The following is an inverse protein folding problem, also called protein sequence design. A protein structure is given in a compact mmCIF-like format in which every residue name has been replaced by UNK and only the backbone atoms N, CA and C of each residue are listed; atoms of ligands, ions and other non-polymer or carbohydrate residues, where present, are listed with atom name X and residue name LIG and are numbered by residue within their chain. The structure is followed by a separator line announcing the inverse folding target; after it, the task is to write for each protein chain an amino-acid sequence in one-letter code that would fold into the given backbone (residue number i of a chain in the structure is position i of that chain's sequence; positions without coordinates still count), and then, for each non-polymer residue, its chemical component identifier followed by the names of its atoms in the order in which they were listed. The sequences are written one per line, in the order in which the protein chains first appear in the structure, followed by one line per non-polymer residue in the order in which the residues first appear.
data_IF_883868182200
#
_entry.id   IF_883868182200
#
_cell.length_a   1.000
_cell.length_b   1.000
_cell.length_c   1.000
_cell.angle_alpha   90.00
_cell.angle_beta   90.00
_cell.angle_gamma   90.00
#
_symmetry.space_group_name_H-M   'P 1'
#
loop_
_entity.id
_entity.type
_entity.pdbx_description
1 polymer ?
#
# COMPACT_ATOMS: atom_id res chain seq x y z
N UNK A 1 2.19 0.90 20.88
CA UNK A 1 3.42 0.27 21.00
C UNK A 1 4.10 1.35 19.95
N UNK A 2 5.18 2.01 21.04
CA UNK A 2 5.78 3.12 20.41
C UNK A 2 6.66 2.39 18.82
N UNK A 3 6.52 3.41 17.68
CA UNK A 3 6.96 3.13 16.28
C UNK A 3 8.07 2.93 16.13
N UNK A 4 9.14 3.45 16.66
CA UNK A 4 10.67 3.45 16.69
C UNK A 4 11.11 2.91 18.61
N UNK A 5 11.93 1.73 18.04
CA UNK A 5 12.61 1.87 19.47
C UNK A 5 13.68 2.74 20.19
N UNK A 6 13.19 4.12 21.07
CA UNK A 6 13.84 5.18 21.17
C UNK A 6 15.26 4.72 22.09
N UNK A 7 15.65 3.53 22.68
CA UNK A 7 16.49 3.07 23.25
C UNK A 7 17.97 2.52 22.15
N UNK A 8 17.60 2.44 20.98
CA UNK A 8 18.54 2.05 19.65
C UNK A 8 17.44 2.71 17.91
N UNK A 9 17.41 3.71 17.63
CA UNK A 9 16.69 3.81 16.68
C UNK A 9 17.86 3.66 15.91
N UNK A 10 16.72 2.52 14.34
CA UNK A 10 18.35 1.74 13.30
C UNK A 10 17.96 2.93 12.24
N UNK A 11 19.35 3.14 12.12
CA UNK A 11 19.96 4.27 11.00
C UNK A 11 19.87 3.45 9.13
N UNK A 12 19.15 4.21 8.20
CA UNK A 12 19.55 3.65 7.41
C UNK A 12 19.89 5.05 5.91
N UNK A 13 21.16 4.78 5.14
CA UNK A 13 21.58 5.52 4.50
C UNK A 13 21.17 5.49 3.18
N UNK A 14 20.45 6.40 2.50
CA UNK A 14 20.10 5.63 0.94
C UNK A 14 21.30 6.70 0.58
N UNK A 15 22.15 6.05 -0.92
CA UNK A 15 22.67 7.21 -1.54
C UNK A 15 22.32 6.92 -3.18
N UNK A 16 21.52 8.16 -3.81
CA UNK A 16 20.79 8.07 -4.71
C UNK A 16 20.17 9.45 -5.26
N UNK A 17 19.57 9.77 -6.29
CA UNK A 17 19.72 11.03 -7.11
C UNK A 17 18.03 11.40 -6.06
N UNK A 18 17.90 12.79 -6.49
CA UNK A 18 16.52 13.37 -6.11
C UNK A 18 15.95 13.82 -7.07
N UNK A 19 14.60 13.10 -7.19
CA UNK A 19 13.52 12.99 -7.97
C UNK A 19 12.74 14.59 -7.35
N UNK A 20 12.43 15.62 -8.52
CA UNK A 20 12.07 16.50 -8.09
C UNK A 20 10.21 16.30 -7.62
N UNK A 21 9.74 15.39 -8.66
CA UNK A 21 8.52 14.59 -8.12
C UNK A 21 7.96 14.25 -7.17
N UNK A 22 9.26 13.49 -6.28
CA UNK A 22 8.86 13.18 -4.63
C UNK A 22 8.62 11.77 -5.01
N UNK A 23 8.52 10.83 -6.33
CA UNK A 23 8.08 9.56 -6.52
C UNK A 23 8.52 8.37 -6.50
N UNK A 24 9.95 8.74 -6.53
CA UNK A 24 11.49 7.89 -6.99
C UNK A 24 12.09 8.31 -6.07
N UNK A 25 13.56 8.06 -6.26
CA UNK A 25 14.67 8.30 -5.89
C UNK A 25 14.88 8.30 -4.26
N UNK A 26 15.86 9.72 -3.24
CA UNK A 26 15.76 9.90 -2.00
C UNK A 26 14.45 10.12 -1.35
N UNK A 27 13.42 10.63 -1.94
CA UNK A 27 12.17 10.98 -1.43
C UNK A 27 11.55 9.76 -1.58
N UNK A 28 11.48 8.47 -2.13
CA UNK A 28 11.16 7.29 -1.71
C UNK A 28 11.43 6.63 -0.67
N UNK A 29 12.51 6.96 -1.15
CA UNK A 29 13.38 6.06 0.04
C UNK A 29 13.17 6.91 1.60
N UNK A 30 13.52 7.87 1.85
CA UNK A 30 12.93 8.44 3.02
C UNK A 30 11.78 8.40 3.52
N UNK A 31 10.82 8.31 2.76
CA UNK A 31 9.69 7.74 3.18
C UNK A 31 9.16 6.46 3.34
N UNK A 32 9.90 5.30 2.25
CA UNK A 32 10.31 4.03 3.09
C UNK A 32 10.78 3.95 4.33
N UNK A 33 11.91 4.62 4.63
CA UNK A 33 12.40 4.59 5.44
C UNK A 33 11.47 4.77 7.25
N UNK A 34 10.93 5.98 6.84
CA UNK A 34 9.61 6.86 7.91
C UNK A 34 8.71 6.05 8.12
N UNK A 35 8.26 5.03 6.97
CA UNK A 35 7.27 4.23 6.78
C UNK A 35 7.46 2.93 8.10
N UNK A 36 9.13 2.51 8.02
CA UNK A 36 8.76 1.61 8.80
C UNK A 36 9.81 1.53 10.05
N UNK A 37 9.72 2.82 10.73
CA UNK A 37 10.17 3.37 11.69
C UNK A 37 11.71 3.35 11.61
N UNK A 38 12.23 3.80 10.72
CA UNK A 38 13.99 3.92 10.36
C UNK A 38 14.41 5.56 10.22
N UNK A 39 15.23 5.71 10.87
CA UNK A 39 16.25 6.93 10.53
C UNK A 39 16.27 6.80 9.04
N UNK A 40 15.87 7.92 8.22
CA UNK A 40 16.88 8.30 7.00
C UNK A 40 17.71 9.07 6.94
N UNK A 41 18.68 8.52 6.14
CA UNK A 41 20.03 9.66 5.70
C UNK A 41 19.76 9.78 4.39
N UNK A 42 21.04 10.14 4.28
CA UNK A 42 20.90 11.03 2.34
C UNK A 42 22.41 11.08 2.22
N UNK A 43 23.26 10.65 0.81
CA UNK A 43 23.62 11.22 0.05
C UNK A 43 23.09 11.33 -1.39
N UNK A 44 22.95 12.45 -2.13
CA UNK A 44 23.03 12.96 -2.95
C UNK A 44 23.74 12.96 -4.44
N UNK A 45 23.46 12.00 -4.94
CA UNK A 45 24.47 11.81 -6.21
C UNK A 45 24.15 12.51 -7.35
N UNK A 46 22.62 12.68 -7.81
CA UNK A 46 22.79 13.55 -8.90
C UNK A 46 21.51 13.90 -8.39
N UNK A 47 20.78 15.02 -8.96
CA UNK A 47 19.52 15.94 -9.22
C UNK A 47 18.71 15.90 -10.46
N UNK A 48 17.17 15.43 -10.62
CA UNK A 48 16.77 15.80 -11.58
C UNK A 48 15.49 16.16 -11.58
N UNK A 49 15.64 16.99 -12.94
CA UNK A 49 14.25 17.83 -12.92
C UNK A 49 13.38 16.67 -14.11
N UNK A 50 12.50 16.10 -12.64
CA UNK A 50 11.49 14.91 -13.42
C UNK A 50 10.40 15.56 -12.85
N UNK A 51 9.16 14.59 -13.26
CA UNK A 51 7.74 14.69 -13.32
C UNK A 51 7.34 13.02 -13.82
N UNK A 52 6.36 13.08 -13.20
CA UNK A 52 5.08 11.88 -13.74
C UNK A 52 5.31 11.58 -14.70
N UNK A 53 6.09 12.26 -16.11
CA UNK A 53 5.64 11.96 -17.20
C UNK A 53 7.14 11.77 -17.83
N UNK A 54 8.09 12.74 -17.72
CA UNK A 54 9.59 12.72 -18.09
C UNK A 54 10.43 13.05 -17.22
N UNK A 55 11.96 12.99 -17.54
CA UNK A 55 13.26 13.77 -17.67
C UNK A 55 13.22 14.87 -18.13
N UNK A 56 13.61 15.45 -17.74
CA UNK A 56 14.11 17.10 -18.04
C UNK A 56 15.41 17.12 -18.42
N UNK A 57 16.11 17.27 -17.58
CA UNK A 57 17.57 17.44 -17.10
C UNK A 57 18.04 16.66 -16.10
N UNK A 58 19.24 16.44 -15.60
CA UNK A 58 19.98 15.14 -15.06
C UNK A 58 21.30 16.47 -14.78
N UNK A 59 21.90 16.87 -13.14
CA UNK A 59 22.76 16.96 -13.03
C UNK A 59 23.37 16.25 -11.62
N UNK A 60 24.84 15.79 -11.33
CA UNK A 60 25.31 14.78 -10.48
C UNK A 60 25.75 16.04 -10.04
N UNK A 61 25.96 15.40 -8.74
CA UNK A 61 27.14 15.87 -7.80
C UNK A 61 28.53 16.00 -7.65
N UNK A 62 29.20 16.18 -7.50
CA UNK A 62 30.75 16.41 -8.05
C UNK A 62 31.22 14.91 -6.61
N UNK A 63 31.60 14.14 -7.01
CA UNK A 63 32.61 13.30 -6.29
C UNK A 63 32.80 13.54 -4.98
N UNK A 64 33.20 14.82 -4.73
CA UNK A 64 34.45 15.16 -3.34
C UNK A 64 32.99 14.91 -2.52
N UNK A 65 31.85 16.03 -2.94
CA UNK A 65 30.88 16.44 -2.04
C UNK A 65 30.17 15.31 -2.28
N UNK A 66 29.64 13.89 -2.97
CA UNK A 66 29.06 12.28 -2.50
C UNK A 66 30.09 11.59 -1.36
N UNK A 67 31.12 12.01 -1.17
CA UNK A 67 32.09 11.42 -0.02
C UNK A 67 31.82 12.27 0.83
N UNK A 68 32.06 13.25 1.01
CA UNK A 68 32.02 14.11 2.04
C UNK A 68 30.64 13.98 3.09
N UNK A 69 29.47 14.33 2.42
CA UNK A 69 28.06 13.41 2.77
C UNK A 69 28.01 12.26 3.60
N UNK A 70 28.78 11.07 2.50
CA UNK A 70 29.09 9.51 3.63
C UNK A 70 29.41 9.90 4.56
N UNK A 71 30.84 10.26 4.40
CA UNK A 71 31.58 10.79 6.15
C UNK A 71 30.81 11.02 6.99
N UNK A 72 30.37 12.49 6.45
CA UNK A 72 29.58 13.37 7.75
C UNK A 72 28.62 12.50 8.47
N UNK A 73 27.53 11.89 7.21
CA UNK A 73 27.01 10.67 8.01
C UNK A 73 27.44 9.65 9.27
N UNK A 74 28.36 8.88 8.31
CA UNK A 74 28.77 7.55 9.13
C UNK A 74 29.81 7.98 10.37
N UNK A 75 30.35 8.89 10.31
CA UNK A 75 31.61 9.89 11.48
C UNK A 75 30.49 10.51 12.87
N UNK A 76 29.39 10.85 12.36
CA UNK A 76 28.64 11.24 13.60
C UNK A 76 27.14 10.14 14.02
N UNK A 77 26.54 9.99 13.10
CA UNK A 77 25.16 9.33 13.43
C UNK A 77 25.72 7.85 13.25
N UNK A 78 26.49 7.34 12.30
CA UNK A 78 26.21 5.92 11.79
C UNK A 78 25.37 5.43 11.28
N UNK A 79 25.48 4.52 10.39
CA UNK A 79 24.43 3.51 9.39
C UNK A 79 24.59 2.37 9.92
N UNK A 80 23.68 1.59 10.17
CA UNK A 80 23.17 0.09 10.36
C UNK A 80 23.12 -0.45 9.20
N UNK A 81 22.84 0.11 8.13
CA UNK A 81 22.51 -0.58 6.38
C UNK A 81 22.43 0.75 5.51
N UNK A 82 23.15 0.54 4.24
CA UNK A 82 22.65 1.54 3.08
C UNK A 82 22.09 0.98 2.09
N UNK A 83 21.58 1.56 1.31
CA UNK A 83 21.25 1.54 0.01
C UNK A 83 21.80 2.08 -1.32
N UNK A 84 21.93 1.85 -2.96
CA UNK A 84 22.07 2.97 -3.91
C UNK A 84 21.09 3.16 -4.55
N UNK A 85 20.95 3.95 -5.46
CA UNK A 85 19.90 3.70 -6.03
C UNK A 85 20.14 4.40 -7.56
N UNK A 86 19.99 5.64 -7.99
CA UNK A 86 20.60 6.24 -9.62
C UNK A 86 22.22 6.75 -9.03
N UNK A 87 22.59 6.62 -9.33
CA UNK A 87 24.29 6.40 -9.59
C UNK A 87 24.47 7.32 -10.50
N UNK A 88 24.30 6.80 -11.85
CA UNK A 88 24.22 7.68 -13.12
C UNK A 88 25.65 7.43 -14.24
N UNK A 89 26.86 7.40 -12.92
CA UNK A 89 28.38 7.66 -13.85
C UNK A 89 29.35 6.77 -13.07
N UNK A 90 30.21 6.38 -13.69
CA UNK A 90 31.59 4.93 -13.56
C UNK A 90 32.00 5.91 -12.19
N UNK A 91 32.33 7.16 -12.70
CA UNK A 91 33.12 7.64 -11.07
C UNK A 91 32.68 8.10 -10.09
N UNK A 92 30.55 8.29 -9.86
CA UNK A 92 29.87 7.96 -8.94
C UNK A 92 29.93 6.58 -8.53
N UNK A 93 29.84 5.84 -8.95
CA UNK A 93 30.04 4.24 -8.90
C UNK A 93 30.87 4.15 -8.23
N UNK A 94 32.29 4.29 -8.12
CA UNK A 94 33.82 4.14 -7.99
C UNK A 94 33.40 4.52 -6.70
N UNK A 95 33.38 6.06 -6.63
CA UNK A 95 33.35 6.47 -5.30
C UNK A 95 32.37 6.03 -4.13
N UNK A 96 31.47 5.80 -4.41
CA UNK A 96 30.44 5.12 -3.41
C UNK A 96 30.70 3.33 -3.31
N UNK A 97 31.95 2.78 -3.83
CA UNK A 97 31.76 1.89 -3.70
C UNK A 97 33.42 1.70 -3.37
N UNK A 98 33.96 2.55 -3.24
CA UNK A 98 35.14 2.63 -2.03
C UNK A 98 34.55 3.07 -0.91
N UNK A 99 33.74 4.11 -0.30
CA UNK A 99 33.22 4.56 0.55
C UNK A 99 32.81 3.77 1.72
N UNK A 100 31.94 2.99 1.07
CA UNK A 100 30.67 2.00 1.37
C UNK A 100 31.60 0.51 1.87
N UNK A 101 32.97 0.02 1.10
CA UNK A 101 33.56 -0.77 1.19
C UNK A 101 34.37 -0.44 2.35
N UNK A 102 35.17 0.59 2.95
CA UNK A 102 35.98 1.22 3.57
C UNK A 102 34.64 1.12 5.11
N UNK A 103 33.78 1.83 5.08
CA UNK A 103 33.17 1.80 6.11
C UNK A 103 32.15 0.44 6.88
N UNK A 104 32.29 -1.02 5.81
CA UNK A 104 31.74 -1.79 5.71
C UNK A 104 30.41 -1.90 5.83
N UNK A 105 29.99 -1.20 5.68
CA UNK A 105 28.32 -0.92 5.10
C UNK A 105 27.30 -1.87 4.58
N UNK A 106 26.42 -2.36 5.43
CA UNK A 106 26.04 -3.68 4.48
C UNK A 106 24.86 -2.74 3.68
N UNK A 107 25.18 -3.17 2.58
CA UNK A 107 25.04 -2.75 1.36
C UNK A 107 23.17 -3.44 0.45
N UNK A 108 22.45 -2.50 0.00
CA UNK A 108 21.19 -3.29 -0.68
C UNK A 108 21.31 -2.20 -2.06
N UNK A 109 21.62 -3.05 -3.54
CA UNK A 109 21.79 -2.28 -4.47
C UNK A 109 20.55 -2.32 -5.27
N UNK A 110 19.89 -1.20 -5.83
CA UNK A 110 19.03 -1.32 -6.74
C UNK A 110 19.44 -0.67 -7.98
N UNK A 111 19.99 -1.74 -9.02
CA UNK A 111 20.65 -1.61 -10.27
C UNK A 111 19.94 -0.87 -11.06
N UNK A 112 19.27 0.46 -10.78
CA UNK A 112 18.81 1.37 -11.56
C UNK A 112 19.09 2.13 -13.05
N UNK A 113 18.52 1.04 -14.03
CA UNK A 113 19.32 1.72 -15.20
C UNK A 113 18.45 2.84 -16.35
N UNK A 114 16.94 2.46 -15.65
CA UNK A 114 16.72 3.08 -17.09
C UNK A 114 15.19 4.03 -15.84
N UNK A 115 14.50 5.16 -16.48
CA UNK A 115 13.53 5.45 -15.67
C UNK A 115 12.15 4.99 -16.07
N UNK A 116 11.00 5.28 -14.70
CA UNK A 116 9.67 4.37 -15.58
C UNK A 116 9.15 5.51 -17.14
N UNK A 117 9.65 6.50 -16.86
CA UNK A 117 9.25 7.60 -18.19
C UNK A 117 10.19 7.03 -19.71
N UNK A 118 11.24 5.78 -19.33
CA UNK A 118 11.65 5.55 -20.63
C UNK A 118 12.96 5.80 -20.46
N UNK A 119 13.78 7.58 -20.08
CA UNK A 119 14.71 8.06 -20.35
C UNK A 119 16.07 7.02 -19.12
N UNK A 120 17.56 6.89 -20.40
CA UNK A 120 18.55 6.34 -19.77
C UNK A 120 18.34 7.28 -18.04
N UNK A 121 19.15 5.96 -16.88
CA UNK A 121 19.36 6.72 -15.71
C UNK A 121 20.85 6.24 -15.31
N UNK A 122 21.18 5.35 -15.99
CA UNK A 122 22.78 4.64 -16.12
C UNK A 122 23.38 4.89 -17.52
N UNK A 123 24.65 5.56 -17.35
CA UNK A 123 25.19 5.92 -18.67
C UNK A 123 25.84 4.15 -19.14
N UNK A 124 25.95 3.94 -20.07
CA UNK A 124 26.26 2.55 -20.89
C UNK A 124 27.41 1.82 -20.45
N UNK A 125 28.47 3.32 -20.42
CA UNK A 125 29.76 2.79 -19.52
C UNK A 125 30.05 2.53 -18.47
N UNK A 126 28.81 2.93 -17.70
CA UNK A 126 29.04 2.68 -15.92
C UNK A 126 27.87 1.04 -15.27
N UNK A 127 27.78 0.67 -16.80
CA UNK A 127 27.51 -0.69 -16.21
C UNK A 127 28.32 -2.02 -15.97
N UNK A 128 29.86 -1.63 -17.01
CA UNK A 128 30.92 -2.44 -16.02
C UNK A 128 31.55 -2.30 -14.98
N UNK A 129 31.49 -0.39 -14.45
CA UNK A 129 31.88 -0.08 -12.81
C UNK A 129 30.94 -0.93 -11.88
N UNK A 130 29.57 -0.63 -12.27
CA UNK A 130 28.76 -1.39 -11.45
C UNK A 130 28.91 -2.70 -11.28
N UNK A 131 29.36 -3.63 -12.06
CA UNK A 131 29.78 -5.03 -12.13
C UNK A 131 30.65 -5.23 -11.41
N UNK A 132 31.71 -4.64 -11.89
CA UNK A 132 32.76 -5.33 -11.43
C UNK A 132 33.50 -4.55 -9.86
N UNK A 133 33.18 -3.23 -9.25
CA UNK A 133 33.40 -2.40 -8.34
C UNK A 133 31.56 -2.73 -7.20
N UNK A 134 31.12 -2.56 -7.48
CA UNK A 134 29.75 -2.18 -6.62
C UNK A 134 28.83 -3.84 -6.42
N UNK A 135 28.57 -4.61 -7.21
CA UNK A 135 27.94 -6.08 -7.07
C UNK A 135 29.10 -6.49 -6.04
N UNK A 136 30.13 -6.94 -6.34
CA UNK A 136 31.07 -7.41 -5.26
C UNK A 136 30.97 -7.26 -4.19
N UNK A 137 30.50 -6.02 -3.07
CA UNK A 137 30.70 -5.58 -1.82
C UNK A 137 28.86 -5.76 -1.59
N UNK A 138 27.82 -5.88 -2.26
CA UNK A 138 26.46 -6.06 -2.00
C UNK A 138 26.27 -6.87 -1.25
N UNK A 139 25.47 -6.75 0.15
CA UNK A 139 24.46 -7.95 0.71
C UNK A 139 23.32 -8.13 -0.36
N UNK A 140 22.56 -7.76 -0.66
CA UNK A 140 21.89 -8.03 -1.59
C UNK A 140 21.50 -6.94 -3.06
N UNK A 141 21.18 -7.73 -4.21
CA UNK A 141 20.80 -6.16 -5.29
C UNK A 141 19.40 -6.75 -5.67
N UNK A 142 18.67 -6.10 -6.12
CA UNK A 142 17.39 -5.81 -6.27
C UNK A 142 16.89 -5.50 -7.79
N UNK A 143 17.59 -6.36 -8.72
CA UNK A 143 17.27 -6.00 -10.39
C UNK A 143 15.31 -6.25 -10.79
N UNK A 144 14.82 -5.50 -11.28
CA UNK A 144 14.16 -6.22 -12.28
C UNK A 144 14.56 -6.70 -13.25
N UNK A 145 13.53 -7.74 -14.50
CA UNK A 145 13.38 -8.61 -15.14
C UNK A 145 14.15 -7.85 -16.19
N UNK A 146 14.43 -6.76 -16.79
CA UNK A 146 15.62 -6.27 -17.83
C UNK A 146 16.76 -5.86 -16.92
N UNK A 147 16.52 -5.42 -15.70
CA UNK A 147 17.98 -4.93 -15.44
C UNK A 147 18.78 -6.35 -15.46
N UNK A 148 18.15 -7.21 -15.00
CA UNK A 148 18.53 -8.77 -14.46
C UNK A 148 19.37 -9.18 -16.32
N UNK A 149 18.27 -9.16 -17.23
CA UNK A 149 18.70 -8.94 -18.71
C UNK A 149 19.65 -8.37 -18.81
N UNK A 150 20.46 -7.49 -18.59
CA UNK A 150 21.26 -6.38 -18.43
C UNK A 150 22.56 -7.29 -18.22
N UNK A 151 22.57 -7.15 -17.27
CA UNK A 151 23.44 -7.72 -16.35
C UNK A 151 23.83 -9.13 -16.43
N UNK A 152 23.24 -10.07 -16.49
CA UNK A 152 23.02 -11.96 -17.41
C UNK A 152 23.81 -11.59 -18.75
N UNK A 153 23.38 -11.02 -19.71
CA UNK A 153 22.75 -11.07 -20.86
C UNK A 153 22.30 -12.22 -21.40
N UNK A 154 21.42 -12.66 -20.53
CA UNK A 154 20.26 -13.72 -20.78
C UNK A 154 18.87 -13.00 -20.84
N UNK A 155 18.05 -13.78 -21.58
CA UNK A 155 16.79 -13.15 -21.69
C UNK A 155 16.17 -14.35 -20.82
N UNK A 156 14.90 -13.15 -20.24
CA UNK A 156 13.89 -13.60 -18.85
C UNK A 156 12.73 -13.70 -19.51
N UNK A 157 12.26 -15.41 -19.90
CA UNK A 157 10.74 -14.90 -20.19
C UNK A 157 9.65 -15.86 -19.07
N UNK A 158 10.09 -16.04 -18.03
CA UNK A 158 9.51 -16.93 -16.93
C UNK A 158 10.60 -17.07 -15.67
N UNK A 159 9.20 -17.27 -14.71
CA UNK A 159 9.80 -18.16 -13.42
C UNK A 159 11.39 -18.48 -13.55
N UNK A 160 11.41 -19.64 -14.17
CA UNK A 160 12.55 -20.27 -14.28
C UNK A 160 14.01 -19.70 -14.82
N UNK A 161 13.85 -18.93 -15.75
CA UNK A 161 14.67 -17.82 -16.57
C UNK A 161 15.24 -17.30 -15.46
N UNK A 162 13.94 -16.64 -14.57
CA UNK A 162 14.54 -15.59 -13.52
C UNK A 162 15.41 -16.28 -12.34
N UNK A 163 15.18 -17.63 -11.84
CA UNK A 163 16.08 -18.23 -10.89
C UNK A 163 17.13 -18.84 -11.67
N UNK A 164 17.32 -18.96 -12.64
CA UNK A 164 19.23 -19.33 -13.23
C UNK A 164 19.50 -17.61 -13.42
N UNK A 165 18.98 -16.19 -13.66
CA UNK A 165 19.61 -15.42 -13.42
C UNK A 165 19.90 -14.42 -12.34
N UNK A 166 18.61 -14.88 -11.19
CA UNK A 166 19.38 -14.94 -10.09
C UNK A 166 20.49 -15.57 -9.56
N UNK A 167 20.88 -16.84 -9.85
CA UNK A 167 21.80 -17.43 -9.65
C UNK A 167 23.28 -16.79 -10.62
N UNK A 168 23.22 -16.52 -11.69
CA UNK A 168 24.56 -15.86 -12.15
C UNK A 168 24.51 -14.61 -11.82
N UNK A 169 23.61 -13.85 -11.13
CA UNK A 169 24.12 -12.53 -10.75
C UNK A 169 24.49 -12.32 -9.69
N UNK A 170 24.46 -13.55 -8.46
CA UNK A 170 24.94 -14.12 -7.51
C UNK A 170 26.12 -14.71 -7.63
N UNK A 171 26.57 -15.17 -8.48
CA UNK A 171 28.11 -15.87 -8.91
C UNK A 171 29.04 -14.29 -9.06
N UNK A 172 28.45 -13.20 -9.69
CA UNK A 172 29.19 -11.67 -9.10
C UNK A 172 29.71 -11.14 -8.27
N UNK A 173 29.22 -12.06 -6.88
CA UNK A 173 29.69 -11.46 -5.65
C UNK A 173 28.51 -11.18 -4.89
N UNK A 174 27.17 -10.61 -4.75
CA UNK A 174 26.36 -10.26 -3.72
C UNK A 174 26.05 -11.41 -2.78
N UNK A 175 25.50 -11.39 -1.59
CA UNK A 175 24.99 -12.20 -0.75
C UNK A 175 23.99 -13.05 -1.22
N UNK A 176 23.08 -11.91 -1.61
CA UNK A 176 21.52 -12.27 -2.19
C UNK A 176 21.19 -11.60 -3.29
N UNK A 177 20.28 -12.07 -4.17
CA UNK A 177 19.78 -11.22 -5.17
C UNK A 177 18.38 -12.01 -5.32
N UNK A 178 17.41 -10.46 -5.51
CA UNK A 178 16.18 -10.60 -5.52
C UNK A 178 15.58 -10.38 -7.36
N UNK A 179 15.07 -10.89 -7.62
CA UNK A 179 14.65 -10.88 -9.42
C UNK A 179 13.26 -10.03 -9.44
N UNK A 180 12.81 -9.10 -9.64
CA UNK A 180 11.45 -8.61 -9.55
C UNK A 180 11.23 -8.92 -10.91
N UNK A 181 9.74 -9.67 -10.68
CA UNK A 181 8.91 -10.40 -11.86
C UNK A 181 7.46 -9.51 -12.21
N UNK A 182 7.73 -8.09 -11.61
CA UNK A 182 6.47 -7.08 -12.50
C UNK A 182 6.45 -6.85 -14.10
N UNK A 183 7.53 -7.45 -14.53
CA UNK A 183 7.70 -7.47 -15.69
C UNK A 183 7.08 -8.80 -16.65
N UNK A 184 6.87 -9.80 -15.63
CA UNK A 184 6.92 -11.45 -16.53
C UNK A 184 5.46 -11.44 -16.71
N UNK A 185 4.42 -11.63 -17.46
CA UNK A 185 3.13 -11.78 -17.98
C UNK A 185 2.83 -12.40 -17.05
N UNK A 186 1.14 -12.76 -16.72
CA UNK A 186 0.53 -13.20 -15.59
C UNK A 186 -0.30 -12.57 -14.82
N UNK A 187 -1.04 -13.70 -13.94
CA UNK A 187 -2.25 -12.88 -13.30
C UNK A 187 -1.22 -12.41 -11.88
N UNK A 188 -0.37 -12.64 -11.79
CA UNK A 188 0.48 -12.87 -10.25
C UNK A 188 1.71 -12.02 -10.38
N UNK A 189 2.25 -11.02 -9.74
CA UNK A 189 3.43 -10.68 -9.70
C UNK A 189 4.42 -12.09 -8.81
N UNK A 190 5.36 -12.47 -9.39
CA UNK A 190 6.37 -13.72 -9.06
C UNK A 190 7.53 -12.72 -8.52
N UNK A 191 8.35 -12.54 -7.35
CA UNK A 191 9.31 -12.35 -7.24
C UNK A 191 10.44 -13.37 -6.88
N UNK A 192 11.07 -13.46 -6.80
CA UNK A 192 12.58 -14.33 -6.68
C UNK A 192 13.39 -13.99 -5.80
N UNK A 193 13.82 -14.70 -4.26
CA UNK A 193 15.22 -14.42 -4.32
C UNK A 193 15.98 -15.98 -3.96
N UNK A 194 17.37 -15.23 -4.11
CA UNK A 194 18.06 -16.50 -4.10
C UNK A 194 19.21 -15.97 -2.73
N UNK A 195 19.28 -16.83 -2.57
CA UNK A 195 20.07 -16.90 -0.89
C UNK A 195 20.81 -17.83 0.00
N UNK A 196 21.50 -17.96 0.51
CA UNK A 196 22.37 -18.96 0.94
C UNK A 196 21.87 -20.17 0.24
N UNK A 197 22.29 -20.49 -0.96
CA UNK A 197 21.81 -21.37 -1.73
C UNK A 197 20.86 -22.14 -2.54
N UNK A 198 19.37 -21.41 -0.93
CA UNK A 198 17.81 -22.04 -1.55
C UNK A 198 17.53 -20.34 -2.57
N UNK A 199 15.95 -21.11 -3.14
CA UNK A 199 15.01 -19.89 -3.52
C UNK A 199 14.00 -19.64 -2.87
N UNK A 200 13.67 -18.49 -2.68
CA UNK A 200 11.88 -18.45 -2.21
C UNK A 200 11.00 -17.66 -3.23
N UNK A 201 10.36 -17.86 -3.46
CA UNK A 201 9.48 -17.34 -4.40
C UNK A 201 8.36 -16.07 -3.18
N UNK A 202 7.83 -14.96 -3.98
CA UNK A 202 6.91 -14.04 -3.36
C UNK A 202 6.00 -13.89 -4.31
N UNK A 203 4.76 -14.16 -4.07
CA UNK A 203 3.64 -13.84 -5.34
C UNK A 203 2.43 -13.33 -4.40
N UNK A 204 2.39 -12.15 -5.20
CA UNK A 204 1.22 -11.09 -4.78
C UNK A 204 0.30 -10.72 -6.47
N UNK A 205 -0.87 -10.91 -5.85
CA UNK A 205 -1.36 -10.30 -7.28
C UNK A 205 -1.09 -9.26 -8.52
N UNK A 206 -1.45 -9.48 -9.31
CA UNK A 206 -1.25 -8.68 -10.28
C UNK A 206 -2.05 -7.11 -9.83
N UNK A 207 -2.06 -6.00 -9.60
CA UNK A 207 -2.58 -4.57 -9.39
C UNK A 207 -2.28 -3.97 -10.72
N UNK A 208 -3.46 -3.48 -11.26
CA UNK A 208 -3.73 -2.44 -12.72
C UNK A 208 -3.65 -1.27 -12.06
N UNK A 209 -2.54 -0.45 -11.72
CA UNK A 209 -2.58 0.86 -11.62
C UNK A 209 -1.54 1.82 -12.16
N UNK A 210 -2.23 3.04 -12.76
CA UNK A 210 -1.34 3.97 -12.92
C UNK A 210 -0.16 4.39 -11.74
N UNK A 211 -0.35 4.50 -10.57
CA UNK A 211 0.38 4.62 -9.66
C UNK A 211 1.55 3.91 -9.41
N UNK A 212 2.57 3.64 -10.21
CA UNK A 212 3.81 2.80 -10.23
C UNK A 212 4.92 3.45 -10.03
N UNK A 213 5.52 4.67 -10.19
CA UNK A 213 6.46 5.53 -10.10
C UNK A 213 6.93 4.84 -8.96
N UNK A 214 8.22 4.90 -8.50
CA UNK A 214 8.80 4.41 -7.37
C UNK A 214 9.32 2.90 -6.84
N UNK A 215 8.20 2.21 -7.74
CA UNK A 215 8.22 0.94 -6.67
C UNK A 215 9.90 0.15 -6.58
N UNK A 216 10.47 0.24 -7.07
CA UNK A 216 11.98 -0.24 -7.51
C UNK A 216 12.58 0.40 -6.05
N UNK A 217 12.48 1.90 -5.85
CA UNK A 217 12.84 2.76 -5.00
C UNK A 217 12.17 1.81 -3.11
N UNK A 218 11.01 2.44 -3.68
CA UNK A 218 10.56 2.09 -2.26
C UNK A 218 10.44 0.22 -1.77
N UNK A 219 10.43 -0.40 -2.75
CA UNK A 219 11.24 -2.07 -2.48
C UNK A 219 12.91 -2.34 -1.71
N UNK A 220 13.60 -1.47 -2.32
CA UNK A 220 15.06 -1.65 -2.01
C UNK A 220 15.10 -0.78 -0.58
N UNK A 221 14.54 -0.03 -0.59
CA UNK A 221 14.16 0.74 0.74
C UNK A 221 13.85 0.09 1.82
N UNK A 222 12.51 -0.87 1.61
CA UNK A 222 11.91 -1.80 2.80
C UNK A 222 13.06 -2.46 2.92
N UNK A 223 13.57 -3.37 1.75
CA UNK A 223 14.80 -4.23 2.29
C UNK A 223 15.46 -3.63 3.46
N UNK A 224 15.85 -2.51 3.25
CA UNK A 224 17.07 -1.69 3.76
C UNK A 224 16.86 -1.29 4.97
N UNK A 225 15.49 -0.92 4.91
CA UNK A 225 15.37 -0.36 6.16
C UNK A 225 15.47 -1.52 7.69
N UNK A 226 14.79 -3.31 7.01
CA UNK A 226 14.76 -4.15 7.73
C UNK A 226 15.87 -4.92 8.37
N UNK A 227 16.85 -4.59 7.27
CA UNK A 227 18.45 -4.75 7.39
C UNK A 227 18.59 -4.11 8.52
N UNK A 228 18.58 -2.34 8.61
CA UNK A 228 19.14 -1.64 9.71
C UNK A 228 18.64 -2.45 10.62
N UNK A 229 17.39 -2.49 10.81
CA UNK A 229 16.51 -3.06 12.10
C UNK A 229 17.23 -4.94 12.77
N UNK A 230 17.89 -4.83 11.93
CA UNK A 230 18.52 -6.37 12.42
C UNK A 230 17.94 -7.86 11.64
N UNK A 231 16.95 -7.40 10.86
CA UNK A 231 16.40 -8.66 10.02
C UNK A 231 16.80 -9.78 9.28
N UNK A 232 16.53 -10.53 9.08
CA UNK A 232 17.19 -11.72 8.30
C UNK A 232 16.37 -11.47 6.70
N UNK A 233 17.56 -11.44 6.21
CA UNK A 233 16.81 -11.01 4.54
C UNK A 233 15.50 -11.59 4.15
N UNK A 234 15.24 -12.72 4.01
CA UNK A 234 14.25 -13.62 4.07
C UNK A 234 12.85 -12.79 4.70
N UNK A 235 12.52 -12.20 5.82
CA UNK A 235 12.13 -11.71 6.20
C UNK A 235 12.13 -9.85 6.01
N UNK A 236 13.16 -9.84 5.60
CA UNK A 236 12.93 -8.59 5.06
C UNK A 236 12.28 -7.66 3.34
N UNK A 237 12.69 -9.12 2.89
CA UNK A 237 12.09 -9.83 1.78
C UNK A 237 10.51 -9.88 1.61
N UNK A 238 9.85 -10.24 2.55
CA UNK A 238 8.23 -10.36 2.86
C UNK A 238 7.74 -9.28 3.34
N UNK A 239 8.43 -8.23 3.82
CA UNK A 239 7.77 -6.74 4.41
C UNK A 239 8.10 -5.94 3.30
N UNK A 240 9.19 -5.89 2.12
CA UNK A 240 9.04 -5.29 1.03
C UNK A 240 8.62 -5.54 0.19
N UNK A 241 7.72 -6.94 -0.02
CA UNK A 241 6.67 -7.59 -0.52
C UNK A 241 5.33 -7.14 -0.15
N UNK A 242 5.11 -7.33 0.83
CA UNK A 242 4.00 -6.39 1.37
C UNK A 242 3.62 -4.86 1.49
N UNK A 243 4.47 -3.95 1.57
CA UNK A 243 5.00 -2.63 1.87
C UNK A 243 4.45 -2.31 0.32
N UNK A 244 5.38 -2.74 -1.00
CA UNK A 244 5.10 -2.48 -2.37
C UNK A 244 3.64 -2.18 -2.94
N UNK A 245 3.20 -3.91 -2.84
CA UNK A 245 1.90 -4.25 -3.07
C UNK A 245 0.74 -3.69 -2.23
N UNK A 246 0.70 -2.98 -1.08
CA UNK A 246 -0.12 -2.20 -0.57
C UNK A 246 0.02 -0.67 -0.81
N UNK A 247 1.93 -0.07 -0.88
CA UNK A 247 1.73 1.11 -1.50
C UNK A 247 1.25 1.20 -2.87
N UNK A 248 1.42 0.63 -3.71
CA UNK A 248 0.64 0.23 -5.33
C UNK A 248 -0.81 0.69 -5.10
N UNK A 249 -1.49 -0.35 -4.63
CA UNK A 249 -2.68 -0.22 -4.36
C UNK A 249 -3.59 0.99 -3.69
N UNK A 250 -2.84 1.70 -2.87
CA UNK A 250 -3.08 3.26 -2.41
C UNK A 250 -2.17 4.21 -2.81
N UNK A 251 -1.82 4.11 -4.36
CA UNK A 251 -0.92 4.85 -5.06
C UNK A 251 -1.38 6.81 -5.26
N UNK A 252 -0.75 7.33 -5.00
CA UNK A 252 -1.08 8.86 -4.89
C UNK A 252 -1.65 9.56 -6.27
N UNK A 253 -2.29 9.42 -6.76
CA UNK A 253 -3.68 9.94 -7.96
C UNK A 253 -3.12 11.24 -8.30
N UNK A 254 -1.82 12.11 -8.43
CA UNK A 254 -0.85 13.25 -8.38
C UNK A 254 -0.46 12.99 -9.90
N UNK A 255 -0.37 14.10 -10.52
CA UNK A 255 0.16 14.16 -11.94
C UNK A 255 -0.64 13.73 -13.10
N UNK A 256 -0.37 13.68 -14.37
CA UNK A 256 -0.81 13.65 -15.61
C UNK A 256 -0.08 12.12 -16.26
N UNK A 257 0.93 11.63 -15.68
CA UNK A 257 1.99 10.08 -16.29
C UNK A 257 1.57 9.46 -15.29
N UNK A 258 3.06 8.48 -15.09
CA UNK A 258 2.78 7.43 -13.73
C UNK A 258 3.08 8.36 -12.45
N UNK A 259 1.91 8.27 -11.47
CA UNK A 259 1.63 8.64 -10.27
C UNK A 259 2.66 8.15 -9.19
N UNK A 260 2.96 8.30 -8.16
CA UNK A 260 3.88 7.98 -7.14
C UNK A 260 2.76 6.84 -6.57
N UNK A 261 3.64 5.79 -5.96
CA UNK A 261 2.88 4.88 -5.07
C UNK A 261 2.95 5.60 -3.57
N UNK A 262 2.33 4.90 -2.45
CA UNK A 262 2.19 5.58 -1.31
C UNK A 262 2.84 4.64 -0.08
N UNK A 263 3.95 4.91 -0.15
CA UNK A 263 4.84 3.58 1.07
C UNK A 263 4.27 4.22 2.49
N UNK A 264 3.94 4.98 2.44
CA UNK A 264 3.42 5.85 3.73
C UNK A 264 1.73 5.52 4.43
N UNK A 265 1.33 4.05 3.50
CA UNK A 265 -0.48 3.95 3.48
C UNK A 265 -0.62 3.02 4.39
N UNK A 266 0.23 2.51 5.59
CA UNK A 266 0.54 1.84 6.43
C UNK A 266 0.28 2.69 8.06
N UNK A 267 1.40 3.83 7.81
CA UNK A 267 1.52 4.59 9.02
C UNK A 267 0.56 5.00 8.98
N UNK A 268 -0.35 5.84 7.72
CA UNK A 268 -1.06 6.65 8.12
C UNK A 268 -2.61 5.88 8.31
N UNK A 269 -2.51 4.96 8.17
CA UNK A 269 -3.57 3.65 8.60
C UNK A 269 -3.60 3.42 10.31
N UNK A 270 -2.10 3.25 10.71
CA UNK A 270 -1.97 3.13 12.14
C UNK A 270 -2.60 4.57 12.78
N UNK A 271 -1.64 5.69 12.71
CA UNK A 271 -1.97 6.95 12.93
C UNK A 271 -3.45 7.31 12.84
N UNK A 272 -4.43 6.37 12.22
CA UNK A 272 -5.90 6.90 12.07
C UNK A 272 -6.74 6.13 13.10
N UNK A 273 -6.01 4.92 13.64
CA UNK A 273 -6.72 4.07 14.24
C UNK A 273 -7.48 4.46 15.34
N UNK A 274 -6.99 5.55 16.45
CA UNK A 274 -7.89 6.23 17.64
C UNK A 274 -8.96 6.71 16.66
N UNK A 275 -8.71 7.56 16.32
CA UNK A 275 -10.13 8.56 15.57
C UNK A 275 -10.82 7.66 14.54
N UNK A 276 -10.52 6.98 14.27
CA UNK A 276 -12.03 6.08 13.51
C UNK A 276 -12.71 5.39 14.19
N UNK A 277 -12.48 4.58 15.57
CA UNK A 277 -12.55 3.64 16.82
C UNK A 277 -13.72 4.89 16.95
N UNK A 278 -12.77 5.92 17.75
CA UNK A 278 -13.88 7.01 18.55
C UNK A 278 -14.90 7.78 17.14
N UNK A 279 -15.13 7.85 16.13
CA UNK A 279 -16.30 8.60 15.23
C UNK A 279 -17.11 7.13 15.24
N UNK A 280 -16.78 6.32 15.21
CA UNK A 280 -17.74 4.77 15.59
C UNK A 280 -18.38 5.12 16.86
N UNK A 281 -17.99 5.47 18.31
CA UNK A 281 -17.67 5.48 19.57
C UNK A 281 -19.22 6.76 19.46
N UNK A 282 -19.14 7.59 18.72
CA UNK A 282 -19.56 8.64 18.97
C UNK A 282 -20.78 8.63 17.97
N UNK A 283 -20.75 8.49 17.18
CA UNK A 283 -22.04 7.46 16.02
C UNK A 283 -23.22 6.90 17.17
N UNK A 284 -22.53 5.72 17.77
CA UNK A 284 -23.53 4.78 18.25
C UNK A 284 -24.03 5.99 20.05
N UNK A 285 -23.41 7.01 20.43
CA UNK A 285 -23.98 7.59 21.22
C UNK A 285 -25.18 8.17 20.38
N UNK A 286 -24.93 8.86 19.65
CA UNK A 286 -26.28 9.32 18.80
C UNK A 286 -27.02 8.46 18.56
N UNK A 287 -26.70 7.22 18.04
CA UNK A 287 -28.50 6.49 18.11
C UNK A 287 -28.83 5.86 19.22
N UNK A 288 -27.87 5.65 19.99
CA UNK A 288 -28.02 5.24 21.59
C UNK A 288 -29.25 6.64 22.12
N UNK A 289 -29.41 7.91 21.68
CA UNK A 289 -29.91 9.27 21.82
C UNK A 289 -31.62 9.11 21.79
N UNK A 290 -31.44 8.23 20.53
CA UNK A 290 -33.10 8.33 19.39
C UNK A 290 -33.77 7.31 21.22
N UNK A 291 -35.07 8.53 20.60
CA UNK A 291 -36.11 8.05 21.05
C UNK A 291 -36.74 6.89 21.09
N UNK A 292 -37.21 6.60 19.92
CA UNK A 292 -38.10 5.38 19.31
C UNK A 292 -37.34 5.23 18.34
N UNK A 293 -36.83 4.25 18.29
CA UNK A 293 -35.99 3.49 17.30
C UNK A 293 -36.45 2.67 16.38
N UNK A 294 -38.01 2.25 16.82
CA UNK A 294 -38.71 0.85 16.17
C UNK A 294 -38.76 1.17 14.79
N UNK A 295 -38.45 1.90 13.97
CA UNK A 295 -38.40 2.33 12.41
C UNK A 295 -37.01 1.92 11.45
N UNK A 296 -36.48 2.17 12.74
CA UNK A 296 -34.96 2.32 11.84
C UNK A 296 -34.73 0.76 12.13
N UNK A 297 -34.45 -0.26 13.41
CA UNK A 297 -34.12 -1.35 13.89
C UNK A 297 -34.87 -2.61 13.06
N UNK A 298 -33.63 -3.12 12.40
CA UNK A 298 -34.36 -4.53 11.59
C UNK A 298 -33.92 -5.73 12.99
N UNK A 299 -34.42 -6.75 12.33
CA UNK A 299 -34.49 -7.80 13.29
C UNK A 299 -32.97 -8.44 13.80
N UNK A 300 -32.12 -8.20 13.00
CA UNK A 300 -30.55 -8.44 12.95
C UNK A 300 -29.73 -7.42 13.50
N UNK A 301 -30.54 -6.47 14.01
CA UNK A 301 -30.04 -5.64 14.54
C UNK A 301 -29.14 -4.51 13.33
N UNK A 302 -29.06 -3.08 13.92
CA UNK A 302 -28.32 -2.07 13.51
C UNK A 302 -26.68 -2.31 13.54
N UNK A 303 -25.60 -2.51 12.87
CA UNK A 303 -24.64 -2.15 12.69
C UNK A 303 -24.00 -1.07 11.99
N UNK A 304 -22.96 -0.04 12.55
CA UNK A 304 -22.43 0.78 11.90
C UNK A 304 -20.79 0.49 12.25
N UNK A 305 -20.09 1.18 11.01
CA UNK A 305 -18.77 0.67 10.76
C UNK A 305 -17.98 2.32 10.38
N UNK A 306 -16.92 1.90 10.48
CA UNK A 306 -15.44 2.97 9.13
C UNK A 306 -14.49 2.41 9.18
N UNK A 307 -13.89 2.50 8.36
CA UNK A 307 -12.79 1.98 7.80
C UNK A 307 -11.62 2.97 8.28
N UNK A 308 -10.21 2.61 8.30
CA UNK A 308 -9.04 3.56 8.42
C UNK A 308 -9.22 4.32 6.43
N UNK A 309 -8.09 5.28 6.38
CA UNK A 309 -8.16 5.80 5.27
C UNK A 309 -7.88 5.19 3.71
N UNK A 310 -6.46 3.83 4.62
CA UNK A 310 -6.23 2.78 3.27
C UNK A 310 -6.41 1.45 3.91
N UNK A 311 -7.89 1.01 4.01
CA UNK A 311 -8.58 -0.14 4.48
C UNK A 311 -8.04 -1.47 3.44
N UNK A 312 -7.50 -2.32 3.74
CA UNK A 312 -7.19 -3.68 3.05
C UNK A 312 -8.43 -4.72 3.43
N UNK A 313 -8.67 -4.83 4.67
CA UNK A 313 -9.76 -5.89 4.88
C UNK A 313 -10.88 -5.59 5.73
N UNK A 314 -11.55 -6.12 6.51
CA UNK A 314 -12.08 -6.68 7.49
C UNK A 314 -11.49 -5.64 9.19
N UNK A 315 -10.49 -6.38 9.00
CA UNK A 315 -9.35 -6.20 10.24
C UNK A 315 -8.95 -4.59 10.45
N UNK A 316 -9.25 -3.59 8.81
CA UNK A 316 -8.95 -2.16 8.79
C UNK A 316 -10.54 -1.45 9.52
N UNK A 317 -11.27 -2.23 9.68
CA UNK A 317 -12.61 -1.61 9.25
C UNK A 317 -13.24 -1.61 11.13
N UNK A 318 -13.67 -0.56 11.88
CA UNK A 318 -14.00 -0.50 12.95
C UNK A 318 -15.23 -0.68 12.99
N UNK A 319 -16.60 -1.26 14.34
CA UNK A 319 -17.61 -1.82 14.27
C UNK A 319 -18.07 -2.24 15.44
N UNK A 320 -19.24 -2.43 15.32
CA UNK A 320 -19.87 -2.80 17.11
C UNK A 320 -20.11 -4.25 16.86
N UNK A 321 -19.10 -4.91 17.90
CA UNK A 321 -19.27 -6.36 17.92
C UNK A 321 -20.57 -6.52 18.63
N UNK A 322 -21.10 -7.54 18.16
CA UNK A 322 -22.91 -8.02 18.83
C UNK A 322 -23.82 -6.97 17.77
N UNK A 323 -23.32 -6.12 17.66
CA UNK A 323 -24.55 -5.14 16.83
C UNK A 323 -25.04 -4.12 17.74
N UNK A 324 -25.55 -3.39 17.78
CA UNK A 324 -26.89 -2.66 18.40
C UNK A 324 -28.30 -2.90 18.04
N UNK A 325 -28.74 -3.21 18.96
CA UNK A 325 -30.22 -3.67 19.40
C UNK A 325 -30.95 -3.09 20.18
N UNK A 326 -32.38 -3.25 19.64
CA UNK A 326 -33.52 -2.66 20.42
C UNK A 326 -34.06 -3.33 21.60
N UNK A 327 -33.89 -2.32 22.36
CA UNK A 327 -34.17 -2.37 24.03
C UNK A 327 -35.46 -1.70 24.47
N UNK A 328 -36.53 -2.32 24.05
CA UNK A 328 -37.88 -1.64 24.16
C UNK A 328 -38.23 -0.66 23.12
N UNK A 329 -38.20 0.57 23.14
CA UNK A 329 -37.99 1.57 21.86
C UNK A 329 -36.52 2.40 21.76
N UNK A 330 -36.02 1.90 22.50
CA UNK A 330 -34.32 2.51 22.39
C UNK A 330 -33.22 2.03 22.13
N UNK A 331 -32.34 1.95 20.88
CA UNK A 331 -31.21 1.33 20.96
C UNK A 331 -29.83 1.05 22.02
N UNK A 332 -29.18 -0.18 22.21
CA UNK A 332 -28.47 -0.36 22.84
C UNK A 332 -27.23 -1.08 22.07
N UNK A 333 -25.86 -0.72 22.08
CA UNK A 333 -25.14 -1.45 21.67
C UNK A 333 -24.70 -2.47 23.05
N UNK A 334 -24.15 -3.52 22.22
CA UNK A 334 -23.61 -4.56 23.01
C UNK A 334 -22.30 -4.52 23.25
N UNK A 335 -21.66 -4.09 22.76
CA UNK A 335 -20.20 -4.08 23.25
C UNK A 335 -19.26 -2.33 22.50
N UNK A 336 -18.16 -2.13 23.11
CA UNK A 336 -17.68 -1.10 21.94
C UNK A 336 -17.12 -1.10 20.84
N UNK A 337 -17.19 -0.23 20.20
CA UNK A 337 -16.23 -0.66 18.66
C UNK A 337 -14.67 -1.61 18.95
N UNK A 338 -14.87 -2.31 17.94
CA UNK A 338 -13.40 -2.77 17.47
C UNK A 338 -13.38 -3.14 16.10
N UNK A 339 -12.02 -2.98 15.52
CA UNK A 339 -11.58 -3.41 14.37
C UNK A 339 -11.62 -4.89 14.37
N UNK A 340 -12.45 -5.22 12.89
CA UNK A 340 -12.62 -6.27 12.77
C UNK A 340 -13.84 -6.90 13.15
N UNK A 341 -15.24 -6.25 13.91
CA UNK A 341 -16.08 -6.54 13.90
C UNK A 341 -17.37 -6.75 12.99
N UNK A 342 -16.49 -6.87 12.13
CA UNK A 342 -18.27 -6.65 11.31
C UNK A 342 -18.22 -7.37 9.70
N UNK A 343 -18.02 -8.09 9.34
CA UNK A 343 -17.61 -8.58 7.76
C UNK A 343 -18.65 -8.19 6.91
N UNK A 344 -20.07 -8.04 7.47
CA UNK A 344 -21.46 -7.34 6.63
C UNK A 344 -21.18 -5.93 5.96
N UNK A 345 -21.15 -5.28 7.15
CA UNK A 345 -20.42 -3.74 6.39
C UNK A 345 -19.13 -4.11 5.70
N UNK A 346 -18.40 -4.13 6.13
CA UNK A 346 -16.49 -4.10 5.70
C UNK A 346 -16.90 -4.66 4.27
N UNK A 347 -17.81 -5.97 3.77
CA UNK A 347 -17.67 -5.49 2.53
C UNK A 347 -18.31 -4.68 1.52
N UNK A 348 -19.49 -4.11 2.39
CA UNK A 348 -20.00 -2.55 1.45
C UNK A 348 -18.92 -1.67 1.23
N UNK A 349 -18.11 -1.52 2.85
CA UNK A 349 -17.30 -0.27 2.29
C UNK A 349 -16.02 -0.61 1.25
N UNK A 350 -15.35 -1.63 1.59
CA UNK A 350 -14.10 -2.12 0.51
C UNK A 350 -14.92 -1.80 -0.84
N UNK A 351 -16.11 -2.31 -0.99
CA UNK A 351 -16.37 -2.43 -2.24
C UNK A 351 -16.68 -0.91 -3.00
N UNK A 352 -17.32 -0.30 -2.09
CA UNK A 352 -17.50 0.86 -2.37
C UNK A 352 -16.77 1.76 -2.61
N UNK A 353 -15.36 1.36 -1.79
CA UNK A 353 -14.24 2.13 -2.09
C UNK A 353 -13.36 1.79 -3.64
N UNK A 354 -13.85 1.05 -4.19
CA UNK A 354 -13.00 0.79 -5.22
C UNK A 354 -13.55 1.65 -6.91
N UNK A 355 -15.09 1.97 -6.10
CA UNK A 355 -15.52 3.19 -7.22
C UNK A 355 -15.19 4.84 -6.59
N UNK A 356 -15.43 4.70 -5.35
CA UNK A 356 -15.09 5.81 -4.68
C UNK A 356 -14.14 6.27 -3.31
N UNK A 357 -13.13 6.60 -3.33
CA UNK A 357 -12.00 6.57 -2.34
C UNK A 357 -12.79 6.83 -1.25
N UNK A 358 -13.53 7.77 -0.88
CA UNK A 358 -14.20 8.56 0.32
C UNK A 358 -14.97 8.42 1.07
N UNK A 359 -15.83 6.75 0.36
CA UNK A 359 -16.74 6.34 1.27
C UNK A 359 -15.25 5.76 1.99
N UNK A 360 -16.07 6.26 3.24
CA UNK A 360 -15.47 5.23 4.38
C UNK A 360 -16.03 4.61 5.47
N UNK A 361 -17.61 4.89 5.36
CA UNK A 361 -18.55 4.57 6.79
C UNK A 361 -19.49 3.78 5.86
N UNK A 362 -20.52 2.20 6.32
CA UNK A 362 -21.12 2.14 6.12
C UNK A 362 -22.56 1.85 7.47
N UNK A 363 -23.37 1.53 7.45
CA UNK A 363 -24.61 2.04 8.00
C UNK A 363 -25.67 0.75 7.88
N UNK A 364 -26.36 -0.12 8.69
CA UNK A 364 -27.43 -0.76 7.92
C UNK A 364 -28.60 -0.42 9.03
N UNK A 365 -30.15 -0.27 8.17
CA UNK A 365 -31.59 0.07 9.41
C UNK A 365 -32.46 -0.94 8.10
N UNK A 366 -33.14 -1.21 8.86
CA UNK A 366 -34.65 -1.53 7.99
C UNK A 366 -35.20 -0.95 7.06
N UNK A 367 -35.89 -2.27 6.44
CA UNK A 367 -36.32 -1.60 5.48
C UNK A 367 -37.45 -1.23 5.10
N UNK A 368 -37.85 -0.40 4.74
CA UNK A 368 -39.41 0.11 4.82
C UNK A 368 -39.61 1.20 3.37
N UNK A 369 -40.97 1.18 3.13
CA UNK A 369 -41.06 2.31 1.92
C UNK A 369 -41.42 3.96 2.21
N UNK A 370 -41.85 3.50 3.67
CA UNK A 370 -41.30 5.31 4.43
C UNK A 370 -40.06 5.77 4.62
N UNK A 371 -39.16 4.36 4.75
CA UNK A 371 -37.90 5.26 4.80
C UNK A 371 -36.96 4.95 3.80
N UNK A 372 -37.67 4.67 2.68
CA UNK A 372 -36.68 4.95 1.06
C UNK A 372 -36.79 6.63 1.20
N UNK A 373 -38.36 6.94 1.01
CA UNK A 373 -38.86 8.16 0.94
C UNK A 373 -38.49 9.49 1.83
N UNK A 374 -38.54 9.13 2.91
CA UNK A 374 -37.22 10.29 3.70
C UNK A 374 -35.90 10.35 3.32
N UNK A 375 -35.43 9.30 2.80
CA UNK A 375 -33.80 9.16 2.72
C UNK A 375 -33.91 10.03 1.12
N UNK A 376 -34.82 9.64 0.33
CA UNK A 376 -34.84 10.49 -1.03
C UNK A 376 -35.06 12.24 -1.09
N UNK A 377 -36.37 12.01 0.17
CA UNK A 377 -36.90 13.61 0.50
C UNK A 377 -35.50 14.58 0.83
N UNK A 378 -34.46 13.85 1.92
CA UNK A 378 -33.21 14.30 2.17
C UNK A 378 -32.21 14.59 1.00
N UNK A 379 -32.81 14.29 -0.51
CA UNK A 379 -31.71 14.51 -1.69
C UNK A 379 -30.86 13.60 -1.19
N UNK A 380 -31.01 12.36 -0.88
CA UNK A 380 -30.07 11.53 -0.94
C UNK A 380 -30.30 10.45 -2.30
N UNK A 381 -29.07 10.13 -2.79
CA UNK A 381 -29.08 8.94 -4.01
C UNK A 381 -29.31 7.81 -3.41
N UNK A 382 -30.66 6.68 -3.74
CA UNK A 382 -30.85 5.72 -3.52
C UNK A 382 -30.46 4.74 -4.44
N UNK A 383 -30.18 3.49 -4.41
CA UNK A 383 -29.95 2.52 -5.60
C UNK A 383 -30.17 1.57 -4.98
N UNK A 384 -30.45 0.21 -5.80
CA UNK A 384 -30.49 -1.45 -5.18
C UNK A 384 -30.19 -2.45 -6.16
N UNK A 385 -30.35 -3.42 -5.59
CA UNK A 385 -29.69 -4.61 -6.09
C UNK A 385 -30.84 -6.35 -5.83
N UNK A 386 -31.32 -6.59 -6.91
CA UNK A 386 -32.34 -7.93 -6.57
C UNK A 386 -31.48 -9.12 -6.17
N UNK A 387 -31.22 -9.72 -4.94
CA UNK A 387 -30.75 -11.20 -5.10
C UNK A 387 -31.39 -12.40 -5.56
N UNK A 388 -32.44 -12.34 -6.15
CA UNK A 388 -32.70 -13.25 -6.91
C UNK A 388 -32.16 -13.18 -8.25
N UNK A 389 -31.61 -12.31 -8.92
CA UNK A 389 -30.92 -11.58 -10.26
C UNK A 389 -29.62 -12.10 -9.62
N UNK A 390 -28.86 -12.74 -8.76
CA UNK A 390 -27.83 -13.15 -8.08
C UNK A 390 -27.12 -14.13 -8.82
N UNK A 391 -25.98 -14.45 -9.80
CA UNK A 391 -25.01 -14.99 -10.43
C UNK A 391 -25.16 -16.31 -9.88
N UNK A 392 -25.80 -17.91 -10.05
CA UNK A 392 -25.30 -19.05 -9.93
C UNK A 392 -23.59 -18.89 -8.93
N UNK A 393 -23.29 -19.00 -9.75
CA UNK A 393 -21.41 -18.64 -9.58
C UNK A 393 -21.13 -17.66 -8.18
N UNK A 394 -22.03 -16.56 -8.36
CA UNK A 394 -21.75 -15.34 -6.71
C UNK A 394 -22.43 -16.43 -5.56
N UNK A 395 -23.28 -16.56 -5.69
CA UNK A 395 -24.44 -17.75 -4.51
C UNK A 395 -23.73 -18.50 -4.05
N UNK A 396 -22.67 -19.27 -5.11
CA UNK A 396 -21.81 -20.44 -4.57
C UNK A 396 -20.54 -20.05 -3.72
N UNK A 397 -20.25 -18.86 -4.03
CA UNK A 397 -19.16 -17.88 -3.02
C UNK A 397 -19.25 -17.27 -2.18
N UNK A 398 -18.69 -17.67 -0.70
CA UNK A 398 -19.23 -17.18 0.85
C UNK A 398 -18.59 -16.00 0.58
N UNK A 399 -19.45 -14.46 0.79
CA UNK A 399 -19.45 -13.20 0.58
C UNK A 399 -19.02 -12.35 -0.46
N UNK A 400 -19.47 -13.18 -1.83
CA UNK A 400 -19.48 -12.72 -2.77
C UNK A 400 -20.77 -11.73 -3.45
N UNK A 401 -21.83 -11.86 -2.89
CA UNK A 401 -23.06 -11.69 -2.65
C UNK A 401 -23.22 -9.74 -2.62
N UNK A 402 -22.57 -9.41 -2.09
CA UNK A 402 -22.70 -7.80 -1.19
C UNK A 402 -21.65 -7.14 -2.09
N UNK A 403 -20.16 -7.74 -2.58
CA UNK A 403 -19.59 -6.89 -3.88
C UNK A 403 -19.98 -7.19 -4.74
N UNK A 404 -21.07 -7.94 -5.27
CA UNK A 404 -21.60 -7.97 -6.56
C UNK A 404 -23.48 -6.69 -6.47
N UNK A 405 -24.04 -7.32 -5.59
CA UNK A 405 -25.01 -5.87 -5.48
C UNK A 405 -24.33 -4.88 -5.26
N UNK A 406 -23.24 -4.60 -4.94
CA UNK A 406 -22.76 -3.26 -4.45
C UNK A 406 -22.49 -2.19 -5.72
N UNK A 407 -21.76 -3.40 -6.86
CA UNK A 407 -21.33 -3.44 -8.00
C UNK A 407 -22.55 -2.65 -9.13
N UNK A 408 -23.64 -3.75 -9.16
CA UNK A 408 -24.87 -3.59 -9.75
C UNK A 408 -25.39 -2.00 -9.52
N UNK A 409 -26.09 -1.51 -7.54
CA UNK A 409 -26.16 -0.60 -7.54
C UNK A 409 -25.23 0.58 -8.05
N UNK A 410 -23.70 0.35 -7.75
CA UNK A 410 -23.29 1.19 -8.39
C UNK A 410 -23.39 1.64 -9.96
N UNK A 411 -23.47 0.20 -11.13
CA UNK A 411 -23.55 0.53 -12.46
C UNK A 411 -24.82 1.05 -12.52
N UNK A 412 -26.21 1.06 -11.92
CA UNK A 412 -27.46 1.60 -11.88
C UNK A 412 -27.59 3.21 -12.16
N UNK A 413 -26.63 3.57 -11.11
CA UNK A 413 -26.71 5.25 -11.29
C UNK A 413 -25.32 5.50 -11.69
N UNK A 414 -24.95 5.50 -11.81
CA UNK A 414 -22.87 5.75 -12.40
C UNK A 414 -22.08 6.23 -11.15
N UNK A 415 -22.20 6.08 -10.32
CA UNK A 415 -21.60 6.18 -8.90
C UNK A 415 -22.07 5.56 -7.82
N UNK A 416 -21.12 5.73 -6.53
CA UNK A 416 -21.76 5.45 -5.57
C UNK A 416 -22.81 6.17 -4.80
N UNK A 417 -24.03 5.36 -4.65
CA UNK A 417 -25.10 6.07 -3.98
C UNK A 417 -25.11 6.33 -2.56
N UNK A 418 -25.91 6.65 -2.08
CA UNK A 418 -25.80 7.42 -0.71
C UNK A 418 -26.73 6.19 0.28
N UNK A 419 -27.45 5.23 0.00
CA UNK A 419 -27.87 4.41 0.11
C UNK A 419 -28.35 3.29 -0.92
N UNK A 420 -27.62 2.01 -1.04
CA UNK A 420 -28.41 0.40 -1.16
C UNK A 420 -29.35 -0.20 -0.33
N UNK A 421 -30.32 -0.51 -1.21
CA UNK A 421 -31.57 -1.57 -0.88
C UNK A 421 -31.58 -2.78 -1.16
N UNK A 422 -31.58 -4.02 -0.31
CA UNK A 422 -32.40 -5.00 -1.01
C UNK A 422 -33.72 -5.38 -0.83
N UNK A 423 -34.39 -5.68 -1.53
CA UNK A 423 -36.00 -6.04 -0.38
C UNK A 423 -35.91 -7.94 -0.18
N UNK A 424 -34.71 -8.18 0.11
CA UNK A 424 -34.37 -9.68 0.94
C UNK A 424 -34.49 -10.76 -0.03
N UNK A 425 -34.39 -12.06 0.24
CA UNK A 425 -34.06 -13.42 -0.11
C UNK A 425 -34.67 -14.57 0.91
N UNK A 426 -35.12 -15.50 0.53
CA UNK A 426 -35.66 -16.61 1.49
C UNK A 426 -34.45 -16.93 2.69
N UNK A 427 -34.91 -16.55 3.94
CA UNK A 427 -33.74 -16.22 4.84
C UNK A 427 -32.71 -15.13 4.75
N UNK A 428 -32.97 -14.18 3.99
CA UNK A 428 -32.25 -12.81 4.29
C UNK A 428 -33.06 -11.92 4.37
N UNK A 429 -33.44 -11.08 5.66
CA UNK A 429 -34.04 -10.15 6.48
C UNK A 429 -33.77 -8.93 5.05
N UNK A 430 -35.16 -8.09 4.67
CA UNK A 430 -34.54 -7.07 3.54
C UNK A 430 -34.05 -5.45 4.35
N UNK A 431 -33.11 -5.28 3.89
CA UNK A 431 -32.42 -3.91 4.04
C UNK A 431 -31.95 -2.54 3.60
N UNK A 432 -32.12 -1.58 3.79
CA UNK A 432 -30.98 0.00 3.65
C UNK A 432 -29.57 -0.33 4.45
N UNK A 433 -28.70 -0.23 3.54
CA UNK A 433 -27.00 0.33 3.78
C UNK A 433 -27.03 1.79 2.93
N UNK A 434 -26.64 2.35 4.54
CA UNK A 434 -26.31 3.79 4.40
C UNK A 434 -24.80 3.71 3.87
N UNK A 435 -23.82 4.87 2.91
CA UNK A 435 -22.75 4.65 2.63
C UNK A 435 -22.32 5.98 2.40
N UNK A 436 -21.31 6.65 3.30
CA UNK A 436 -20.72 7.84 3.85
C UNK A 436 -19.04 7.84 3.98
N UNK A 437 -18.31 9.06 4.26
CA UNK A 437 -17.33 9.57 4.69
C UNK A 437 -17.48 9.53 5.90
N UNK A 438 -18.03 8.94 6.83
CA UNK A 438 -17.96 8.74 8.21
C UNK A 438 -18.66 8.39 9.04
N UNK A 439 -18.55 7.63 10.09
CA UNK A 439 -19.92 6.81 10.67
C UNK A 439 -21.06 7.89 11.54
N UNK A 440 -20.27 9.18 12.43
CA UNK A 440 -20.96 10.53 12.64
C UNK A 440 -22.34 10.68 11.53
N UNK A 441 -21.65 11.21 10.68
CA UNK A 441 -22.99 11.43 9.48
C UNK A 441 -23.92 10.34 9.04
N UNK A 442 -23.44 9.47 9.36
CA UNK A 442 -24.48 8.16 9.02
C UNK A 442 -25.39 8.15 10.22
N UNK A 443 -24.88 7.82 11.44
CA UNK A 443 -25.81 7.96 12.55
C UNK A 443 -26.65 9.73 12.49
N UNK A 444 -26.82 10.36 12.11
CA UNK A 444 -27.40 11.77 11.92
C UNK A 444 -28.71 11.32 10.74
N UNK A 445 -27.94 11.06 9.74
CA UNK A 445 -28.71 10.13 8.68
C UNK A 445 -29.76 9.56 9.39
N UNK A 446 -29.97 8.27 10.28
CA UNK A 446 -31.04 7.74 10.80
C UNK A 446 -31.29 8.17 11.90
N UNK A 447 -30.81 9.06 12.57
CA UNK A 447 -31.57 9.70 13.69
C UNK A 447 -32.81 10.71 12.99
N UNK A 448 -32.69 10.73 12.03
CA UNK A 448 -33.26 12.12 11.16
C UNK A 448 -34.68 11.14 10.63
N UNK A 449 -34.41 10.04 10.40
CA UNK A 449 -35.24 8.92 9.84
C UNK A 449 -36.02 8.40 11.04
N UNK A 450 -35.97 8.16 12.20
CA UNK A 450 -36.16 7.47 13.29
C UNK A 450 -37.30 8.61 13.62
#
# INVERSE_FOLDING_TARGET
MVWIDLKRVPVALTIAGSDSGGGAGIQADLKTFAALGVHGTVAITSITAQNTREVRAVQDVSVDVIRAQIEAVVSDIGVDAAKTGMLHTSEIIEAVSEEVDEYKIPLVVDPVMIAKSGAPLLREDAIGSLIRKLLPIAKVVTPNAREAEVLTGMRIGGVEDAKRAAKLIADMGPEGVIVKGGHIEGSESIDILFYEGDFMELRAPRLESRNTHGTGCSFSAAITAELAKGKDLREAFRVAKELVTHAIMYGIPVGKGHGPLNPMASLYNESERYATVMNVVEAVRILEGIEDARKIAPEVGINIAMSLPYARSSYDIAAVPGRIHLVGRKLKATSYPEFGASDHLARYILTSRLYDREIRAAMNIAYSDENLEKLESMGLRVSWYDRREEPPEVKAREGATIPWGVRVAVERVGRVPDAIFHRGDWGKEPMIVLLGRDALSLAQVARAIA
#
